data_IF_362413913264
#
_entry.id   IF_362413913264
#
_cell.length_a   1.000
_cell.length_b   1.000
_cell.length_c   1.000
_cell.angle_alpha   90.00
_cell.angle_beta   90.00
_cell.angle_gamma   90.00
#
_symmetry.space_group_name_H-M   'P 1'
#
loop_
_entity.id
_entity.type
_entity.pdbx_description
1 polymer ?
#
# COMPACT_ATOMS: atom_id res chain seq x y z
N UNK A 1 -6.38 1.10 -15.52
CA UNK A 1 -5.76 -0.41 -15.56
C UNK A 1 -5.60 -0.24 -14.07
N UNK A 2 -6.02 -1.61 -13.83
CA UNK A 2 -5.30 -2.06 -12.15
C UNK A 2 -3.74 -2.88 -11.82
N UNK A 3 -3.33 -2.69 -10.85
CA UNK A 3 -1.69 -2.48 -10.90
C UNK A 3 -1.84 -3.45 -9.21
N UNK A 4 -1.46 -4.72 -9.69
CA UNK A 4 -0.90 -5.59 -8.92
C UNK A 4 0.33 -5.65 -8.06
N UNK A 5 0.40 -5.76 -7.36
CA UNK A 5 2.11 -5.62 -5.98
C UNK A 5 1.81 -7.23 -5.57
N UNK A 6 3.17 -7.55 -6.04
CA UNK A 6 3.22 -9.14 -5.40
C UNK A 6 4.06 -8.70 -4.38
N UNK A 7 4.08 -10.01 -3.31
CA UNK A 7 4.60 -9.65 -1.80
C UNK A 7 6.40 -9.74 -2.51
N UNK A 8 7.13 -8.33 -1.69
CA UNK A 8 8.54 -7.95 -2.19
C UNK A 8 8.71 -7.19 -2.96
N UNK A 9 7.90 -7.20 -3.84
CA UNK A 9 7.44 -6.00 -5.36
C UNK A 9 7.50 -4.77 -5.59
N UNK A 10 8.35 -4.17 -6.27
CA UNK A 10 7.91 -2.92 -6.41
C UNK A 10 7.52 -1.92 -7.40
N UNK A 11 6.84 -1.19 -7.61
CA UNK A 11 5.91 -0.46 -8.25
C UNK A 11 6.26 0.44 -8.09
N UNK A 12 6.85 1.35 -9.52
CA UNK A 12 6.86 2.45 -9.81
C UNK A 12 5.42 3.16 -10.64
N UNK A 13 4.64 4.12 -9.80
CA UNK A 13 3.91 5.15 -9.87
C UNK A 13 4.18 6.04 -11.27
N UNK A 14 5.13 6.51 -11.59
CA UNK A 14 5.72 7.97 -12.25
C UNK A 14 5.99 6.93 -13.60
N UNK A 15 6.63 5.02 -13.77
CA UNK A 15 6.65 4.98 -14.99
C UNK A 15 4.87 4.53 -15.52
N UNK A 16 4.08 4.18 -14.92
CA UNK A 16 2.66 3.78 -15.15
C UNK A 16 1.88 5.30 -15.31
N UNK A 17 2.10 5.96 -14.69
CA UNK A 17 1.35 7.66 -14.88
C UNK A 17 2.22 8.84 -14.52
N UNK A 18 3.14 9.12 -15.28
CA UNK A 18 3.64 10.64 -14.73
C UNK A 18 3.00 11.70 -14.74
N UNK A 19 1.69 11.97 -14.69
CA UNK A 19 1.00 12.80 -14.05
C UNK A 19 -0.22 12.82 -12.86
N UNK A 20 0.39 11.39 -12.41
CA UNK A 20 -0.48 11.69 -11.10
C UNK A 20 -0.47 12.57 -9.99
N UNK A 21 -1.33 13.18 -9.62
CA UNK A 21 -1.76 13.91 -8.81
C UNK A 21 -2.51 13.42 -7.52
N UNK A 22 -2.98 12.82 -7.95
CA UNK A 22 -3.54 12.26 -6.52
C UNK A 22 -3.60 10.62 -6.21
N UNK A 23 -4.03 9.95 -5.34
CA UNK A 23 -3.49 9.17 -4.85
C UNK A 23 -5.19 8.14 -3.86
N UNK A 24 -5.44 7.04 -4.07
CA UNK A 24 -6.65 6.66 -3.29
C UNK A 24 -5.93 5.37 -2.94
N UNK A 25 -5.88 5.40 -1.38
CA UNK A 25 -5.39 3.94 -0.85
C UNK A 25 -6.40 2.94 -0.28
N UNK A 26 -6.68 1.83 -0.79
CA UNK A 26 -7.70 1.10 0.30
C UNK A 26 -7.37 -0.52 0.65
N UNK A 27 -7.35 -0.68 1.83
CA UNK A 27 -6.79 -1.68 2.42
C UNK A 27 -8.18 -3.15 2.51
N UNK A 28 -8.24 -3.91 2.50
CA UNK A 28 -9.45 -4.92 2.23
C UNK A 28 -8.42 -6.45 2.67
N UNK A 29 -9.56 -6.82 3.91
CA UNK A 29 -9.09 -8.13 4.15
C UNK A 29 -10.63 -8.85 4.17
N UNK A 30 -10.44 -10.11 4.19
CA UNK A 30 -11.74 -11.24 4.47
C UNK A 30 -11.65 -11.65 6.38
N UNK A 31 -12.83 -11.16 6.81
CA UNK A 31 -12.72 -11.45 8.25
C UNK A 31 -12.23 -12.76 8.72
N UNK A 32 -12.27 -13.07 9.99
CA UNK A 32 -11.34 -14.35 10.33
C UNK A 32 -12.46 -15.47 9.91
N UNK A 33 -12.97 -16.47 9.46
CA UNK A 33 -13.81 -17.67 9.20
C UNK A 33 -13.54 -18.53 10.24
N UNK A 34 -12.99 -18.50 11.51
CA UNK A 34 -13.13 -19.27 12.37
C UNK A 34 -13.02 -18.34 13.80
N UNK A 35 -13.70 -18.86 15.02
CA UNK A 35 -13.86 -18.58 16.38
C UNK A 35 -12.69 -17.96 16.37
N UNK A 36 -12.47 -16.68 17.39
CA UNK A 36 -11.36 -16.05 17.83
C UNK A 36 -11.73 -14.46 17.71
N UNK A 37 -9.77 -13.99 18.15
CA UNK A 37 -10.04 -12.61 18.38
C UNK A 37 -9.86 -12.19 16.72
N UNK A 38 -10.60 -11.07 16.31
CA UNK A 38 -10.42 -10.34 14.99
C UNK A 38 -9.17 -10.12 14.23
N UNK A 39 -8.65 -10.20 12.90
CA UNK A 39 -7.38 -9.92 12.58
C UNK A 39 -7.25 -7.89 12.62
N UNK A 40 -6.67 -7.68 13.63
CA UNK A 40 -6.34 -6.09 13.69
C UNK A 40 -5.21 -5.98 12.25
N UNK A 41 -5.61 -5.11 11.48
CA UNK A 41 -4.52 -4.80 10.48
C UNK A 41 -4.83 -3.07 10.14
N UNK A 42 -2.63 -2.67 10.06
CA UNK A 42 -2.72 -1.52 10.20
C UNK A 42 -2.29 -1.37 8.53
N UNK A 43 -2.43 -0.43 7.68
CA UNK A 43 -2.16 0.11 6.80
C UNK A 43 -1.30 1.53 6.77
N UNK A 44 -0.02 1.75 7.26
CA UNK A 44 1.24 2.79 6.93
C UNK A 44 1.75 3.29 5.59
N UNK A 45 1.87 4.41 5.64
CA UNK A 45 2.36 5.10 4.38
C UNK A 45 3.30 5.98 4.80
N UNK A 46 4.91 5.66 4.19
CA UNK A 46 6.13 6.64 4.91
C UNK A 46 6.51 7.73 3.66
N UNK A 47 6.26 9.02 4.56
CA UNK A 47 6.96 9.73 3.23
C UNK A 47 8.51 9.60 3.86
N UNK A 48 8.97 9.98 2.41
CA UNK A 48 10.75 9.22 2.78
C UNK A 48 11.73 10.52 2.34
N UNK A 49 12.33 11.33 2.49
CA UNK A 49 13.49 12.52 2.15
C UNK A 49 14.28 11.74 1.16
N UNK A 50 14.97 12.76 0.56
CA UNK A 50 16.26 12.62 -0.77
C UNK A 50 17.38 11.72 0.48
N UNK A 51 17.24 11.71 1.17
CA UNK A 51 18.37 10.74 2.35
C UNK A 51 17.95 9.62 3.05
N UNK A 52 16.69 8.58 1.93
CA UNK A 52 16.67 7.64 2.25
C UNK A 52 15.68 7.70 4.02
N UNK A 53 15.55 8.73 4.77
CA UNK A 53 15.03 8.56 5.65
C UNK A 53 13.45 8.94 5.58
N UNK A 54 12.62 8.52 6.73
CA UNK A 54 11.97 9.20 7.54
C UNK A 54 11.74 10.44 8.39
N UNK A 55 10.76 12.00 8.15
CA UNK A 55 11.23 13.04 8.45
C UNK A 55 10.79 12.80 9.71
#
# INVERSE_FOLDING_TARGET
>A
MALTLQKGGNLSLSKTDPSLTKILVGLGWDPRATDGAEFDLDASAFLVGANGKVR
#
